data_IF_477703374904
#
_entry.id   IF_477703374904
#
_cell.length_a   1.000
_cell.length_b   1.000
_cell.length_c   1.000
_cell.angle_alpha   90.00
_cell.angle_beta   90.00
_cell.angle_gamma   90.00
#
_symmetry.space_group_name_H-M   'P 1'
#
loop_
_entity.id
_entity.type
_entity.pdbx_description
1 polymer ?
#
# COMPACT_ATOMS: atom_id res chain seq x y z
N UNK A 1 36.33 -27.72 -11.64
CA UNK A 1 36.95 -26.55 -11.30
C UNK A 1 34.74 -26.02 -11.65
N UNK A 2 34.09 -26.49 -10.61
CA UNK A 2 32.49 -26.00 -11.16
C UNK A 2 32.53 -24.24 -10.41
N UNK A 3 32.21 -23.71 -12.01
CA UNK A 3 31.21 -22.48 -11.65
C UNK A 3 30.11 -22.38 -11.42
N UNK A 4 29.91 -22.24 -9.85
CA UNK A 4 28.28 -21.92 -9.67
C UNK A 4 27.64 -21.14 -10.30
N UNK A 5 26.87 -21.09 -10.85
CA UNK A 5 26.75 -19.27 -11.40
C UNK A 5 25.24 -18.95 -10.23
N UNK A 6 25.98 -17.86 -9.39
CA UNK A 6 24.88 -17.32 -8.30
C UNK A 6 24.00 -16.68 -9.15
N UNK A 7 22.38 -17.30 -8.81
CA UNK A 7 21.05 -17.08 -9.00
C UNK A 7 21.22 -16.27 -8.10
N UNK A 8 20.65 -14.91 -8.54
CA UNK A 8 20.67 -13.61 -7.97
C UNK A 8 19.16 -13.52 -7.78
N UNK A 9 19.07 -14.15 -6.35
CA UNK A 9 17.71 -13.83 -6.15
C UNK A 9 17.43 -12.64 -5.66
N UNK A 10 16.60 -11.71 -6.55
CA UNK A 10 16.46 -10.36 -5.44
C UNK A 10 15.35 -10.39 -4.84
N UNK A 11 16.39 -9.51 -3.58
CA UNK A 11 15.26 -9.61 -1.99
C UNK A 11 14.19 -8.69 -1.66
N UNK A 12 12.96 -9.76 -1.91
CA UNK A 12 11.63 -8.89 -1.68
C UNK A 12 12.09 -7.13 -1.13
N UNK A 13 11.15 -6.33 -2.04
CA UNK A 13 11.75 -5.15 -1.42
C UNK A 13 13.11 -4.02 -2.24
N UNK A 14 13.74 -4.95 -2.74
CA UNK A 14 15.02 -4.32 -3.05
C UNK A 14 14.76 -3.04 -4.49
N UNK A 15 15.14 -1.81 -4.71
CA UNK A 15 14.77 -0.94 -5.63
C UNK A 15 16.00 -0.57 -6.45
N UNK A 16 15.66 -0.15 -7.59
CA UNK A 16 17.05 0.00 -8.57
C UNK A 16 17.76 0.74 -8.21
N UNK A 17 19.27 0.39 -7.45
CA UNK A 17 19.76 1.11 -6.72
C UNK A 17 20.57 0.46 -5.49
N UNK A 18 19.77 -0.29 -5.22
CA UNK A 18 20.03 -1.46 -4.04
C UNK A 18 19.25 -0.97 -2.84
N UNK A 19 18.77 0.33 -2.92
CA UNK A 19 18.12 0.46 -1.63
C UNK A 19 16.72 -0.95 -1.48
N UNK A 20 16.71 -1.32 -0.10
CA UNK A 20 16.00 -2.24 0.55
C UNK A 20 15.38 -2.28 1.54
N UNK A 21 13.78 -2.45 1.23
CA UNK A 21 12.65 -2.09 2.57
C UNK A 21 12.61 -3.54 3.13
N UNK A 22 12.99 -3.13 4.74
CA UNK A 22 12.75 -4.12 5.83
C UNK A 22 11.99 -4.67 5.76
N UNK A 23 10.88 -3.94 5.69
CA UNK A 23 9.33 -4.08 6.58
C UNK A 23 8.01 -4.21 5.25
N UNK A 24 8.88 -4.45 4.08
CA UNK A 24 7.93 -4.69 3.09
C UNK A 24 7.46 -6.16 2.96
N UNK A 25 6.65 -6.58 2.47
CA UNK A 25 6.07 -8.10 2.43
C UNK A 25 5.42 -8.39 1.35
N UNK A 26 5.67 -7.65 0.04
CA UNK A 26 5.11 -8.57 -0.61
C UNK A 26 6.17 -9.35 -1.69
N UNK A 27 6.27 -10.03 -2.47
CA UNK A 27 6.65 -10.68 -3.15
C UNK A 27 7.80 -10.86 -4.15
N UNK A 28 7.51 -9.15 -4.62
CA UNK A 28 8.51 -8.81 -5.28
C UNK A 28 8.71 -7.44 -5.40
N UNK A 29 9.47 -6.60 -5.93
CA UNK A 29 9.99 -4.97 -5.34
C UNK A 29 8.71 -4.19 -6.24
N UNK A 30 8.42 -3.13 -5.15
CA UNK A 30 7.73 -2.59 -5.43
C UNK A 30 7.98 -1.25 -6.44
N UNK A 31 6.74 -1.33 -7.32
CA UNK A 31 6.98 -0.08 -8.56
C UNK A 31 6.04 0.84 -8.56
N UNK A 32 6.45 1.84 -7.64
CA UNK A 32 5.41 3.21 -7.28
C UNK A 32 4.83 3.77 -8.14
N UNK A 33 3.88 3.98 -8.58
CA UNK A 33 2.82 4.76 -9.49
C UNK A 33 3.66 6.11 -9.28
N UNK A 34 4.02 6.81 -8.30
CA UNK A 34 4.41 7.96 -8.35
C UNK A 34 5.82 8.40 -6.68
N UNK A 35 6.33 9.49 -6.67
CA UNK A 35 7.23 9.59 -5.55
C UNK A 35 6.55 10.15 -4.22
N UNK A 36 5.31 10.39 -4.63
CA UNK A 36 4.23 10.32 -3.01
C UNK A 36 4.52 8.69 -2.27
N UNK A 37 4.26 7.90 -3.24
CA UNK A 37 4.04 6.30 -2.54
C UNK A 37 5.44 5.86 -2.23
N UNK A 38 6.47 6.18 -2.72
CA UNK A 38 7.62 5.90 -2.50
C UNK A 38 8.14 5.94 -1.10
N UNK A 39 7.76 7.50 -0.95
CA UNK A 39 8.10 8.56 0.64
C UNK A 39 7.55 7.90 1.72
N UNK A 40 5.78 7.54 1.00
CA UNK A 40 5.24 7.43 2.20
C UNK A 40 6.05 5.71 2.29
N UNK A 41 6.34 4.53 1.34
CA UNK A 41 6.96 3.41 1.93
C UNK A 41 8.36 3.85 2.63
N UNK A 42 8.83 4.68 2.12
CA UNK A 42 10.59 4.70 3.31
C UNK A 42 9.76 5.04 4.38
N UNK A 43 8.74 5.87 4.69
CA UNK A 43 8.53 6.41 6.19
C UNK A 43 8.23 4.98 6.82
N UNK A 44 6.80 4.37 6.41
CA UNK A 44 6.43 2.99 6.81
C UNK A 44 7.65 1.93 7.24
N UNK A 45 8.86 1.75 6.26
CA UNK A 45 9.67 1.12 6.40
C UNK A 45 10.92 1.38 7.32
N UNK A 46 10.71 3.04 7.70
CA UNK A 46 11.87 3.79 8.47
C UNK A 46 11.16 3.38 10.10
N UNK A 47 9.91 3.59 10.20
CA UNK A 47 8.96 2.89 11.38
C UNK A 47 9.19 1.68 12.09
N UNK A 48 9.55 1.15 10.63
CA UNK A 48 9.38 -1.04 10.98
C UNK A 48 7.96 -0.98 11.26
N UNK A 49 6.89 -0.71 10.33
CA UNK A 49 5.69 -0.91 9.78
C UNK A 49 5.34 -1.97 9.01
N UNK A 50 5.34 -3.07 8.64
CA UNK A 50 4.73 -4.34 8.30
C UNK A 50 3.84 -3.36 6.82
N UNK A 51 4.14 -3.84 5.88
CA UNK A 51 3.45 -3.15 4.98
C UNK A 51 3.46 -3.82 3.49
N UNK A 52 2.37 -4.17 2.51
CA UNK A 52 2.52 -4.51 1.23
C UNK A 52 1.76 -3.04 0.28
N UNK A 53 2.29 -3.14 -0.49
CA UNK A 53 2.46 -2.49 -1.96
C UNK A 53 1.18 -2.96 -3.03
N UNK A 54 -0.13 -2.46 -3.10
CA UNK A 54 -1.15 -2.75 -4.16
C UNK A 54 -1.54 -3.76 -4.04
N UNK A 55 -1.46 -4.81 -3.00
CA UNK A 55 -1.84 -6.51 -2.91
C UNK A 55 -3.44 -6.89 -3.32
N UNK A 56 -4.02 -6.23 -3.16
CA UNK A 56 -5.60 -6.38 -3.22
C UNK A 56 -6.10 -5.22 -4.56
N UNK A 57 -6.79 -5.90 -5.66
CA UNK A 57 -7.80 -4.77 -6.24
C UNK A 57 -9.41 -4.88 -5.72
N UNK A 58 -10.27 -4.55 -5.08
CA UNK A 58 -11.40 -4.78 -5.43
C UNK A 58 -12.50 -3.91 -6.19
N UNK A 59 -13.45 -5.08 -6.78
CA UNK A 59 -14.05 -4.52 -7.75
C UNK A 59 -15.42 -4.08 -7.09
N UNK A 60 -15.83 -2.85 -7.75
CA UNK A 60 -16.85 -2.24 -7.36
C UNK A 60 -17.54 -1.97 -8.58
N UNK A 61 -17.83 -2.52 -9.67
CA UNK A 61 -18.60 -2.65 -10.75
C UNK A 61 -18.73 -3.21 -11.70
N UNK A 62 -19.79 -4.04 -12.45
CA UNK A 62 -19.32 -4.76 -13.41
C UNK A 62 -20.17 -3.98 -14.44
N UNK A 63 -20.37 -4.30 -15.83
CA UNK A 63 -21.30 -4.33 -16.92
C UNK A 63 -22.41 -5.38 -16.81
N UNK A 64 -23.47 -5.42 -17.92
CA UNK A 64 -24.12 -6.81 -17.72
C UNK A 64 -23.63 -7.46 -18.72
N UNK A 65 -22.65 -7.65 -18.97
CA UNK A 65 -21.43 -9.50 -20.00
C UNK A 65 -20.59 -9.40 -18.44
N UNK A 66 -20.96 -8.78 -16.88
CA UNK A 66 -19.62 -9.21 -15.98
C UNK A 66 -18.33 -9.11 -16.10
N UNK A 67 -18.58 -7.95 -17.12
CA UNK A 67 -16.78 -7.33 -17.11
C UNK A 67 -16.63 -5.85 -16.35
N UNK A 68 -15.33 -6.20 -15.34
CA UNK A 68 -15.01 -5.59 -14.24
C UNK A 68 -15.31 -3.72 -15.41
N UNK A 69 -15.56 -2.83 -15.00
CA UNK A 69 -15.88 -1.47 -15.67
C UNK A 69 -15.49 -0.42 -14.48
N UNK A 70 -15.34 -0.76 -12.86
CA UNK A 70 -14.59 0.24 -11.65
C UNK A 70 -13.92 -0.98 -11.10
N UNK A 71 -12.56 -0.72 -10.56
CA UNK A 71 -12.00 -1.04 -9.43
C UNK A 71 -11.30 -0.23 -8.55
N UNK A 72 -11.31 -0.35 -7.45
CA UNK A 72 -10.26 0.34 -6.26
C UNK A 72 -8.98 -0.74 -5.60
N UNK A 73 -8.10 -0.30 -6.06
CA UNK A 73 -6.61 -1.09 -5.48
C UNK A 73 -6.27 0.40 -4.59
N UNK A 74 -6.11 -0.01 -3.48
CA UNK A 74 -5.77 0.77 -2.39
C UNK A 74 -3.95 0.79 -2.14
N UNK A 75 -3.23 1.92 -2.25
CA UNK A 75 -1.97 2.07 -1.92
C UNK A 75 -0.97 0.90 -1.79
N UNK A 76 -1.51 0.90 -0.37
CA UNK A 76 -1.13 -0.12 0.79
C UNK A 76 -1.77 -0.74 1.54
N UNK A 77 -1.42 -1.92 2.21
CA UNK A 77 -1.72 -2.70 2.89
C UNK A 77 -1.10 -2.87 4.27
N UNK A 78 -1.44 -2.55 5.58
CA UNK A 78 -0.48 -3.23 7.10
C UNK A 78 -1.04 -3.88 7.32
N UNK A 79 -0.20 -5.45 7.46
CA UNK A 79 -1.11 -6.45 7.55
C UNK A 79 -1.31 -6.73 9.41
N UNK A 80 -0.65 -6.19 9.68
CA UNK A 80 -0.51 -6.28 11.54
C UNK A 80 -1.84 -5.37 11.91
N UNK A 81 -2.63 -4.50 11.29
CA UNK A 81 -3.81 -3.90 11.64
C UNK A 81 -5.00 -3.75 10.80
N UNK A 82 -4.38 -5.01 9.96
CA UNK A 82 -5.87 -5.24 8.63
C UNK A 82 -5.96 -4.03 7.77
N UNK A 83 -5.39 -3.07 7.77
CA UNK A 83 -5.52 -2.06 7.16
C UNK A 83 -5.59 -1.27 5.98
N UNK A 84 -6.02 -1.35 4.80
CA UNK A 84 -6.09 -0.58 3.55
C UNK A 84 -5.32 0.91 3.70
N UNK A 85 -4.47 1.55 3.18
CA UNK A 85 -4.15 2.72 3.51
C UNK A 85 -4.33 3.03 1.71
N UNK A 86 -5.09 4.21 1.47
CA UNK A 86 -4.80 4.98 -0.22
C UNK A 86 -3.75 6.50 0.47
N UNK A 87 -3.07 6.67 -0.21
CA UNK A 87 -2.22 8.10 -0.35
C UNK A 87 -2.49 8.88 -1.20
N UNK A 88 -3.02 10.43 -0.67
CA UNK A 88 -3.30 11.56 -0.91
C UNK A 88 -2.52 12.85 -0.69
N UNK A 89 -1.99 13.24 -1.82
CA UNK A 89 -1.39 14.36 -2.11
C UNK A 89 -2.58 15.78 -2.16
N UNK A 90 -3.69 15.36 -2.93
CA UNK A 90 -4.91 15.84 -3.51
C UNK A 90 -5.22 17.02 -3.20
N UNK A 91 -5.65 18.33 -3.83
CA UNK A 91 -6.06 19.18 -3.75
C UNK A 91 -7.86 18.80 -3.61
N UNK A 92 -8.75 19.43 -2.74
CA UNK A 92 -10.57 18.85 -2.65
C UNK A 92 -11.19 18.31 -3.81
N UNK A 93 -10.62 19.03 -5.09
CA UNK A 93 -11.68 18.22 -6.36
C UNK A 93 -11.18 16.96 -6.56
N UNK A 94 -10.37 16.44 -6.91
CA UNK A 94 -9.93 15.45 -6.71
C UNK A 94 -10.84 14.14 -5.63
N UNK A 95 -10.55 14.52 -4.47
CA UNK A 95 -11.30 14.27 -3.51
C UNK A 95 -12.83 13.13 -3.99
N UNK A 96 -13.73 14.02 -4.48
CA UNK A 96 -14.85 13.55 -5.13
C UNK A 96 -15.17 11.77 -5.30
N UNK A 97 -14.14 11.84 -6.75
CA UNK A 97 -13.68 10.58 -6.94
C UNK A 97 -13.40 9.79 -6.20
N UNK A 98 -12.66 9.90 -5.58
CA UNK A 98 -12.27 8.55 -4.63
C UNK A 98 -12.68 8.42 -3.37
N UNK A 99 -13.58 9.49 -2.77
CA UNK A 99 -14.42 9.55 -1.68
C UNK A 99 -16.17 8.83 -2.14
N UNK A 100 -16.01 8.60 -4.06
CA UNK A 100 -17.32 7.70 -4.44
C UNK A 100 -16.76 6.39 -4.83
N UNK A 101 -15.05 6.01 -4.77
CA UNK A 101 -14.93 4.47 -5.04
C UNK A 101 -14.54 4.27 -3.33
N UNK A 102 -14.34 4.82 -2.18
CA UNK A 102 -14.46 4.60 -1.06
C UNK A 102 -15.96 4.32 -0.17
N UNK A 103 -16.87 5.37 -0.96
CA UNK A 103 -18.17 4.86 -0.56
C UNK A 103 -18.68 3.40 -1.39
N UNK A 104 -18.79 3.33 -2.60
CA UNK A 104 -18.94 2.29 -3.04
C UNK A 104 -18.04 0.58 -2.44
N UNK A 105 -16.50 0.88 -2.09
CA UNK A 105 -15.95 -0.23 -1.23
C UNK A 105 -16.54 -0.40 0.03
N UNK A 106 -16.73 0.80 0.70
CA UNK A 106 -17.59 0.30 2.39
C UNK A 106 -19.15 -0.40 1.93
N UNK A 107 -19.73 0.04 0.98
CA UNK A 107 -21.09 -0.34 0.72
C UNK A 107 -21.25 -2.06 0.42
N UNK A 108 -19.82 -2.54 -0.63
CA UNK A 108 -19.92 -3.84 -1.02
C UNK A 108 -18.88 -4.79 -0.39
N UNK A 109 -18.10 -4.02 0.25
CA UNK A 109 -17.33 -4.70 1.31
C UNK A 109 -17.04 -4.14 2.74
N UNK A 110 -17.78 -4.43 4.06
CA UNK A 110 -17.99 -3.42 4.67
C UNK A 110 -16.91 -3.76 5.83
N UNK A 111 -16.49 -4.67 5.87
CA UNK A 111 -15.36 -5.14 6.96
C UNK A 111 -13.89 -4.97 5.91
N UNK A 112 -13.94 -4.62 4.83
CA UNK A 112 -12.68 -3.73 4.58
C UNK A 112 -12.10 -2.48 5.34
N UNK A 113 -11.79 -2.72 6.04
CA UNK A 113 -10.40 -0.94 6.77
C UNK A 113 -10.06 -0.40 5.77
N UNK A 114 -10.78 0.72 5.05
CA UNK A 114 -9.60 1.70 4.56
C UNK A 114 -9.58 3.03 4.79
N UNK A 115 -8.08 3.54 5.21
CA UNK A 115 -8.58 5.25 5.10
C UNK A 115 -7.58 6.14 3.92
N UNK A 116 -8.10 7.35 3.78
CA UNK A 116 -7.37 8.30 3.25
C UNK A 116 -6.54 8.48 3.82
N UNK A 117 -5.43 8.87 3.88
CA UNK A 117 -3.88 9.34 4.55
C UNK A 117 -3.32 10.37 3.58
N UNK A 118 -2.90 11.63 4.17
CA UNK A 118 -2.02 12.56 3.95
C UNK A 118 -0.63 11.96 3.76
N UNK A 119 0.27 12.69 3.70
CA UNK A 119 1.57 12.48 4.38
C UNK A 119 1.86 12.05 5.67
N UNK A 120 1.39 13.37 6.14
CA UNK A 120 1.65 13.74 7.83
C UNK A 120 0.83 12.66 8.51
N UNK A 121 -0.06 12.11 7.82
CA UNK A 121 -1.02 11.66 8.88
C UNK A 121 -0.07 9.98 8.94
N UNK A 122 0.25 9.67 7.38
CA UNK A 122 1.60 8.49 7.41
C UNK A 122 2.05 8.83 8.85
N UNK A 123 3.22 9.54 8.56
CA UNK A 123 3.96 10.32 10.10
C UNK A 123 3.64 9.97 11.17
N UNK A 124 1.97 10.46 11.53
CA UNK A 124 1.74 10.25 13.02
C UNK A 124 1.23 8.74 13.30
N UNK A 125 0.77 7.65 12.29
CA UNK A 125 0.47 6.45 12.20
C UNK A 125 1.74 5.92 13.07
N UNK A 126 2.47 6.15 11.80
CA UNK A 126 3.85 5.43 12.58
C UNK A 126 4.80 6.05 13.85
N UNK A 127 4.17 7.25 14.21
CA UNK A 127 4.37 7.06 15.69
C UNK A 127 3.34 6.45 16.54
N UNK A 128 2.26 6.21 16.47
CA UNK A 128 1.14 5.65 17.60
C UNK A 128 1.65 4.45 17.39
N UNK A 129 1.96 3.70 16.36
CA UNK A 129 2.02 2.07 16.26
C UNK A 129 3.74 1.87 17.09
N UNK A 130 4.50 2.67 16.98
CA UNK A 130 5.50 2.77 18.55
C UNK A 130 5.27 2.79 19.86
N UNK A 131 4.23 3.15 20.00
CA UNK A 131 3.52 3.27 21.36
C UNK A 131 2.43 2.28 21.97
N UNK A 132 2.54 0.57 20.96
CA UNK A 132 1.40 -0.30 21.49
C UNK A 132 1.95 -0.99 22.10
N UNK A 133 3.73 -0.90 22.35
CA UNK A 133 4.72 -2.20 22.56
C UNK A 133 5.54 -1.53 23.59
N UNK A 134 5.06 -1.26 24.85
CA UNK A 134 5.84 -1.37 26.12
C UNK A 134 4.56 -1.57 27.10
N UNK A 135 4.40 -2.62 27.38
CA UNK A 135 3.81 -3.48 29.04
C UNK A 135 5.38 -3.48 29.39
#
# INVERSE_FOLDING_TARGET
MHVETSHGGHRPGELPGGEVFRSYRGASPPRFANPVELECARILDWYGIAWDYEPTSFVLERDAEGRVTSAFTPDFFLPEQELYVEVTVMRQSLVTRKNRKLRELRRLYPDVKVKLFYRRDVERLAQRHRLQFAT
#
